data_IF_190011844052
#
_entry.id   IF_190011844052
#
_cell.length_a   1.000
_cell.length_b   1.000
_cell.length_c   1.000
_cell.angle_alpha   90.00
_cell.angle_beta   90.00
_cell.angle_gamma   90.00
#
_symmetry.space_group_name_H-M   'P 1'
#
loop_
_entity.id
_entity.type
_entity.pdbx_description
1 polymer ?
#
# COMPACT_ATOMS: atom_id res chain seq x y z
N UNK A 1 7.93 3.53 7.81
CA UNK A 1 8.84 3.48 7.61
C UNK A 1 9.58 4.44 6.42
N UNK A 2 9.28 3.54 5.68
CA UNK A 2 9.90 3.44 3.97
C UNK A 2 9.32 5.12 3.46
N UNK A 3 8.13 4.89 3.34
CA UNK A 3 7.74 6.37 2.35
C UNK A 3 8.13 7.36 2.58
N UNK A 4 8.02 7.73 4.58
CA UNK A 4 8.61 8.79 5.08
C UNK A 4 9.94 8.90 4.89
N UNK A 5 10.83 8.18 4.87
CA UNK A 5 12.20 8.01 5.13
C UNK A 5 12.55 8.68 3.27
N UNK A 6 11.44 8.26 2.77
CA UNK A 6 12.04 8.44 1.04
C UNK A 6 11.45 9.54 0.32
N UNK A 7 10.49 10.09 0.97
CA UNK A 7 10.27 11.42 1.09
C UNK A 7 11.17 12.48 1.93
N UNK A 8 11.78 12.54 3.04
CA UNK A 8 12.66 13.40 3.81
C UNK A 8 13.81 13.08 2.81
N UNK A 9 14.27 12.16 2.31
CA UNK A 9 15.88 11.96 1.07
C UNK A 9 15.58 13.12 0.23
N UNK A 10 14.09 12.78 -0.58
CA UNK A 10 13.74 13.77 -1.72
C UNK A 10 13.41 15.02 -1.54
N UNK A 11 12.75 14.89 -0.87
CA UNK A 11 12.96 16.76 -0.50
C UNK A 11 14.46 17.26 0.28
N UNK A 12 15.22 16.53 0.92
CA UNK A 12 16.54 16.98 1.11
C UNK A 12 17.45 17.11 -0.31
N UNK A 13 17.54 16.30 -1.27
CA UNK A 13 17.80 16.17 -2.28
C UNK A 13 17.69 17.35 -3.45
N UNK A 14 16.29 17.46 -3.52
CA UNK A 14 15.50 19.19 -4.23
C UNK A 14 16.00 19.68 -3.36
N UNK A 15 16.88 20.37 -2.47
CA UNK A 15 17.31 21.81 -2.05
C UNK A 15 18.85 21.68 -2.18
N UNK A 16 19.41 20.83 -2.50
CA UNK A 16 21.07 20.82 -2.57
C UNK A 16 21.25 20.86 -3.84
N UNK A 17 22.30 21.77 -4.21
CA UNK A 17 22.85 22.02 -5.70
C UNK A 17 23.68 20.21 -6.06
N UNK A 18 23.23 20.46 -7.47
CA UNK A 18 23.68 19.21 -8.80
C UNK A 18 24.82 18.80 -8.45
N UNK A 19 26.01 19.35 -7.87
CA UNK A 19 27.95 19.00 -7.43
C UNK A 19 27.46 18.00 -6.36
N UNK A 20 26.45 18.67 -5.66
CA UNK A 20 26.51 18.13 -4.27
C UNK A 20 25.79 16.70 -4.04
N UNK A 21 24.69 16.58 -5.00
CA UNK A 21 23.98 15.52 -5.54
C UNK A 21 24.76 14.59 -5.99
N UNK A 22 25.63 14.67 -6.52
CA UNK A 22 26.91 13.39 -7.17
C UNK A 22 27.56 13.22 -6.11
N UNK A 23 28.01 14.02 -5.12
CA UNK A 23 29.37 13.68 -3.97
C UNK A 23 27.83 12.74 -2.98
N UNK A 24 27.17 13.00 -2.86
CA UNK A 24 25.64 12.28 -1.68
C UNK A 24 25.74 10.93 -2.46
N UNK A 25 25.77 10.84 -4.03
CA UNK A 25 25.08 9.21 -4.11
C UNK A 25 25.40 7.91 -3.91
N UNK A 26 26.66 7.65 -3.10
CA UNK A 26 27.26 6.57 -2.42
C UNK A 26 26.46 7.04 -1.05
N UNK A 27 26.37 7.71 -0.32
CA UNK A 27 25.86 8.30 1.19
C UNK A 27 24.17 7.11 0.64
N UNK A 28 23.87 7.66 -0.01
CA UNK A 28 21.91 7.67 -0.66
C UNK A 28 21.90 6.03 -0.70
N UNK A 29 22.59 5.56 -1.83
CA UNK A 29 23.04 4.04 -1.61
C UNK A 29 22.97 3.14 -0.33
N UNK A 30 23.83 3.64 0.34
CA UNK A 30 24.15 2.62 1.33
C UNK A 30 22.62 2.82 2.35
N UNK A 31 22.08 4.46 2.70
CA UNK A 31 21.32 4.68 3.41
C UNK A 31 20.27 3.76 3.22
N UNK A 32 19.81 3.60 1.88
CA UNK A 32 18.56 2.89 0.88
C UNK A 32 18.94 1.56 1.31
N UNK A 33 20.19 0.87 1.13
CA UNK A 33 20.15 -0.08 1.14
C UNK A 33 20.04 -0.75 2.65
N UNK A 34 20.49 -0.08 3.53
CA UNK A 34 20.65 -0.29 4.98
C UNK A 34 18.85 -0.33 5.55
N UNK A 35 18.23 1.08 4.71
CA UNK A 35 16.75 0.93 4.67
C UNK A 35 15.83 -0.38 4.81
N UNK A 36 16.09 -0.98 3.29
CA UNK A 36 15.94 -1.94 2.97
C UNK A 36 15.97 -3.09 3.41
N UNK A 37 17.19 -3.46 4.21
CA UNK A 37 17.27 -4.79 4.86
C UNK A 37 16.89 -4.18 5.89
N UNK A 38 16.79 -3.17 6.96
CA UNK A 38 15.88 -3.11 8.23
C UNK A 38 14.12 -3.11 8.02
N UNK A 39 13.76 -3.16 6.66
CA UNK A 39 12.42 -3.60 6.39
C UNK A 39 12.91 -5.05 6.26
N UNK A 40 13.63 -5.68 5.68
CA UNK A 40 13.10 -7.24 5.39
C UNK A 40 13.31 -7.59 6.83
N UNK A 41 14.56 -7.24 7.47
CA UNK A 41 14.35 -7.75 9.15
C UNK A 41 13.25 -8.15 9.68
N UNK A 42 12.80 -6.36 9.68
CA UNK A 42 11.34 -6.61 10.66
C UNK A 42 10.27 -7.24 10.10
N UNK A 43 10.32 -6.91 8.74
CA UNK A 43 8.96 -8.19 8.48
C UNK A 43 9.23 -9.60 8.52
N UNK A 44 10.54 -10.04 8.30
CA UNK A 44 10.61 -11.66 8.79
C UNK A 44 10.60 -11.97 10.15
N UNK A 45 10.92 -11.07 11.41
CA UNK A 45 11.07 -10.98 12.47
C UNK A 45 9.60 -10.82 12.82
N UNK A 46 8.62 -10.24 12.25
CA UNK A 46 7.24 -10.48 12.63
C UNK A 46 6.79 -11.42 12.02
N UNK A 47 7.28 -12.39 11.18
CA UNK A 47 7.09 -13.61 10.52
C UNK A 47 7.25 -14.51 11.80
N UNK A 48 8.45 -14.39 12.06
CA UNK A 48 8.75 -15.19 13.12
C UNK A 48 7.95 -15.04 14.92
N UNK A 49 8.15 -13.98 14.83
CA UNK A 49 7.34 -13.32 16.60
C UNK A 49 6.30 -13.80 16.55
N UNK A 50 5.41 -13.32 15.63
CA UNK A 50 4.01 -14.12 16.29
C UNK A 50 3.94 -15.87 16.20
N UNK A 51 4.79 -16.49 15.82
CA UNK A 51 4.92 -18.43 16.05
C UNK A 51 5.16 -18.25 17.47
N UNK A 52 6.22 -17.49 17.68
CA UNK A 52 6.49 -17.34 19.60
C UNK A 52 5.53 -17.04 20.49
N UNK A 53 4.56 -15.92 20.19
CA UNK A 53 3.63 -15.09 21.24
C UNK A 53 2.83 -16.02 21.28
N UNK A 54 2.49 -16.73 20.52
CA UNK A 54 0.90 -17.28 20.13
C UNK A 54 0.66 -18.52 20.56
N UNK A 55 1.98 -19.49 19.75
CA UNK A 55 2.67 -20.71 19.93
C UNK A 55 2.07 -21.78 19.30
N UNK A 56 1.17 -21.33 18.09
CA UNK A 56 0.57 -21.60 17.12
C UNK A 56 0.10 -21.00 15.92
N UNK A 57 1.05 -20.98 15.00
CA UNK A 57 1.21 -20.32 13.79
C UNK A 57 1.04 -21.27 12.86
N UNK A 58 -0.27 -22.54 13.39
CA UNK A 58 -0.78 -23.39 12.20
C UNK A 58 -1.02 -22.53 10.57
N UNK A 59 -0.61 -23.02 9.97
CA UNK A 59 -0.76 -22.58 8.23
C UNK A 59 -1.71 -22.78 8.30
N UNK A 60 -3.01 -24.13 8.57
CA UNK A 60 -4.31 -24.07 8.38
C UNK A 60 -4.95 -23.42 9.54
N UNK A 61 -4.93 -22.48 9.99
CA UNK A 61 -5.97 -21.83 10.74
C UNK A 61 -5.96 -20.54 10.20
N UNK A 62 -4.87 -20.03 9.53
CA UNK A 62 -4.83 -18.83 8.65
C UNK A 62 -5.95 -18.61 7.83
N UNK A 63 -6.79 -18.69 8.58
CA UNK A 63 -8.24 -18.23 8.00
C UNK A 63 -8.52 -17.18 7.28
N UNK A 64 -8.72 -16.78 5.84
CA UNK A 64 -8.97 -15.36 5.19
C UNK A 64 -9.60 -14.79 5.99
N UNK A 65 -9.41 -13.09 5.91
CA UNK A 65 -10.87 -12.73 7.05
C UNK A 65 -9.82 -12.13 8.60
N UNK A 66 -9.41 -13.17 9.30
CA UNK A 66 -8.61 -12.95 10.39
C UNK A 66 -6.94 -12.22 10.24
N UNK A 67 -7.42 -10.67 10.90
CA UNK A 67 -6.17 -9.88 10.21
C UNK A 67 -5.19 -9.32 11.76
N UNK A 68 -3.82 -10.24 11.49
CA UNK A 68 -2.74 -9.94 12.79
C UNK A 68 -2.21 -8.42 12.74
N UNK A 69 -2.03 -8.30 13.38
CA UNK A 69 -1.39 -6.78 13.68
C UNK A 69 -2.39 -5.46 13.38
N UNK A 70 -3.14 -5.53 13.67
CA UNK A 70 -4.47 -5.02 13.26
C UNK A 70 -4.22 -3.50 14.23
N UNK A 71 -4.47 -1.97 13.72
CA UNK A 71 -4.53 -0.92 14.13
C UNK A 71 -5.16 -0.20 13.28
N UNK A 72 -5.88 0.79 14.11
CA UNK A 72 -7.19 1.17 13.49
C UNK A 72 -7.09 2.34 14.40
N UNK A 73 -7.68 3.74 13.95
CA UNK A 73 -7.69 4.85 14.26
C UNK A 73 -9.00 5.62 13.17
N UNK A 74 -9.53 6.62 13.97
CA UNK A 74 -10.93 7.78 13.33
C UNK A 74 -9.52 8.55 12.52
N UNK A 75 -9.93 8.73 10.52
CA UNK A 75 -9.02 9.58 10.42
C UNK A 75 -10.15 10.87 9.74
N UNK A 76 -10.78 10.52 9.01
CA UNK A 76 -12.35 11.08 8.90
C UNK A 76 -13.57 10.73 9.27
N UNK A 77 -14.03 11.03 10.40
CA UNK A 77 -15.11 11.02 11.30
C UNK A 77 -16.63 10.67 10.34
N UNK A 78 -16.55 12.08 9.53
CA UNK A 78 -17.79 12.57 8.98
C UNK A 78 -18.00 11.26 7.84
N UNK A 79 -17.19 10.89 6.94
CA UNK A 79 -17.61 9.95 6.02
C UNK A 79 -17.00 8.42 6.55
N UNK A 80 -16.41 8.05 7.99
CA UNK A 80 -16.66 6.91 8.31
C UNK A 80 -15.20 6.20 7.88
N UNK A 81 -13.99 7.16 7.56
CA UNK A 81 -12.95 6.65 7.22
C UNK A 81 -12.00 6.25 8.17
N UNK A 82 -11.05 5.30 8.10
CA UNK A 82 -9.98 5.07 9.32
C UNK A 82 -8.77 4.73 8.77
N UNK A 83 -7.85 5.41 9.43
CA UNK A 83 -6.61 4.62 9.01
C UNK A 83 -6.05 3.55 9.82
N UNK A 84 -6.81 2.58 9.10
CA UNK A 84 -7.00 1.10 9.00
C UNK A 84 -5.25 0.12 8.78
N UNK A 85 -4.90 -0.55 9.28
CA UNK A 85 -3.74 -1.40 8.94
C UNK A 85 -3.87 -2.41 9.24
N UNK A 86 -3.38 -3.71 8.62
CA UNK A 86 -3.34 -4.80 9.20
C UNK A 86 -3.06 -5.66 8.06
N UNK A 87 -2.58 -7.21 8.14
CA UNK A 87 -2.17 -8.24 7.54
C UNK A 87 -3.04 -9.34 7.61
N UNK A 88 -3.27 -10.16 6.55
CA UNK A 88 -3.81 -11.56 6.70
C UNK A 88 -2.92 -12.23 6.11
N UNK A 89 -3.32 -13.66 6.10
CA UNK A 89 -2.48 -14.76 6.09
C UNK A 89 -2.37 -14.67 3.98
N UNK A 90 -2.83 -13.57 3.21
CA UNK A 90 -2.53 -13.32 1.75
C UNK A 90 -1.57 -12.33 2.02
N UNK A 91 -1.73 -10.79 2.30
CA UNK A 91 -1.14 -9.78 2.27
C UNK A 91 0.09 -9.97 2.95
N UNK A 92 0.99 -10.75 3.91
CA UNK A 92 1.55 -11.16 5.17
C UNK A 92 3.03 -11.45 3.84
N UNK A 93 2.58 -12.41 2.83
CA UNK A 93 4.01 -12.87 1.87
C UNK A 93 4.10 -12.14 0.71
N UNK A 94 3.28 -10.98 0.53
CA UNK A 94 3.50 -9.66 -0.52
C UNK A 94 4.37 -9.41 0.12
N UNK A 95 3.86 -8.39 1.15
CA UNK A 95 4.65 -7.40 2.14
C UNK A 95 6.14 -8.02 1.98
N UNK A 96 6.21 -9.10 2.68
CA UNK A 96 7.50 -10.23 2.94
C UNK A 96 8.28 -10.14 1.51
N UNK A 97 7.51 -10.24 0.62
CA UNK A 97 7.99 -10.60 -0.95
C UNK A 97 8.56 -9.23 -1.28
N UNK A 98 7.96 -8.08 -1.06
CA UNK A 98 7.80 -6.93 -1.33
C UNK A 98 9.16 -6.33 -0.95
N UNK A 99 9.37 -6.05 0.40
CA UNK A 99 10.44 -6.14 1.38
C UNK A 99 11.93 -6.76 0.97
N UNK A 100 11.56 -7.65 0.40
CA UNK A 100 12.99 -9.00 0.00
C UNK A 100 13.24 -8.06 -1.26
N UNK A 101 12.60 -7.99 -2.34
CA UNK A 101 13.00 -7.81 -3.47
C UNK A 101 13.37 -6.06 -3.45
N UNK A 102 13.23 -4.97 -2.80
CA UNK A 102 13.88 -3.74 -2.49
C UNK A 102 15.17 -3.86 -2.29
N UNK A 103 16.17 -4.77 -1.33
CA UNK A 103 17.33 -4.96 -1.18
C UNK A 103 18.18 -5.50 -2.12
N UNK A 104 17.41 -6.13 -3.26
CA UNK A 104 17.96 -6.82 -4.15
C UNK A 104 17.79 -6.17 -5.70
N UNK A 105 16.61 -5.32 -5.82
CA UNK A 105 17.06 -3.92 -6.75
C UNK A 105 17.97 -2.47 -6.06
N UNK A 106 17.65 -2.61 -5.01
CA UNK A 106 19.02 -1.70 -4.54
C UNK A 106 20.24 -2.34 -5.24
N UNK A 107 20.69 -3.40 -4.97
CA UNK A 107 21.58 -3.81 -5.43
C UNK A 107 22.20 -4.57 -6.67
N UNK A 108 21.15 -4.82 -7.20
CA UNK A 108 20.82 -4.64 -9.03
C UNK A 108 21.33 -3.39 -9.83
N UNK A 109 21.05 -2.50 -9.02
CA UNK A 109 20.93 -1.48 -9.70
C UNK A 109 21.62 0.48 -9.17
N UNK A 110 23.07 -1.05 -8.64
CA UNK A 110 23.94 -0.13 -7.38
C UNK A 110 24.53 0.98 -8.29
N UNK A 111 25.19 0.50 -9.54
CA UNK A 111 26.30 1.93 -10.38
C UNK A 111 25.26 2.43 -11.21
N UNK A 112 23.98 2.20 -11.01
CA UNK A 112 22.90 3.67 -11.37
C UNK A 112 23.35 5.15 -11.33
N UNK A 113 23.29 5.56 -12.52
CA UNK A 113 23.65 7.20 -12.18
C UNK A 113 22.34 7.70 -11.72
N UNK A 114 22.73 9.15 -11.28
CA UNK A 114 22.02 9.88 -10.49
C UNK A 114 21.19 9.07 -9.59
N UNK A 115 22.32 8.64 -8.34
CA UNK A 115 21.58 7.55 -7.61
C UNK A 115 21.19 8.08 -6.62
N UNK A 116 21.27 9.71 -6.31
CA UNK A 116 20.64 10.40 -5.39
C UNK A 116 19.17 10.75 -5.21
N UNK A 117 18.19 10.72 -6.71
CA UNK A 117 17.09 10.31 -6.79
C UNK A 117 16.39 8.99 -6.97
N UNK A 118 17.21 8.27 -7.43
CA UNK A 118 16.70 7.14 -8.35
C UNK A 118 16.61 6.09 -6.63
N UNK A 119 17.43 6.22 -5.71
CA UNK A 119 16.85 5.12 -4.78
C UNK A 119 15.85 5.94 -4.10
N UNK A 120 15.72 6.84 -3.66
CA UNK A 120 14.81 7.67 -2.95
C UNK A 120 13.12 6.95 -3.61
N UNK A 121 13.01 6.90 -5.13
CA UNK A 121 12.15 6.69 -5.62
C UNK A 121 12.01 5.27 -5.85
N UNK A 122 12.25 4.38 -5.62
CA UNK A 122 12.23 2.82 -5.47
C UNK A 122 12.31 2.76 -4.24
N UNK A 123 12.81 3.38 -3.09
CA UNK A 123 12.14 2.75 -1.64
C UNK A 123 10.69 3.81 -1.27
N UNK A 124 10.37 4.37 -2.55
CA UNK A 124 8.73 5.06 -2.15
C UNK A 124 7.85 4.44 -3.13
N UNK A 125 8.37 3.71 -4.03
CA UNK A 125 7.42 2.93 -4.40
C UNK A 125 7.19 1.34 -4.31
N UNK A 126 8.30 1.48 -3.24
CA UNK A 126 8.53 -0.45 -1.92
C UNK A 126 7.66 0.20 -1.00
N UNK A 127 7.13 1.30 -0.59
CA UNK A 127 6.82 1.88 0.81
C UNK A 127 5.18 2.08 0.26
N UNK A 128 4.98 2.10 -1.09
CA UNK A 128 3.56 2.43 -1.46
C UNK A 128 2.85 1.42 -1.74
N UNK A 129 3.91 0.54 -2.13
CA UNK A 129 3.02 -0.71 -2.26
C UNK A 129 2.78 -1.41 -0.88
N UNK A 130 3.94 -1.78 -0.10
CA UNK A 130 3.63 -2.09 1.54
C UNK A 130 2.45 -1.44 2.07
N UNK A 131 2.21 -0.26 1.47
CA UNK A 131 0.73 0.38 1.94
C UNK A 131 -0.47 -0.08 1.36
N UNK A 132 -0.24 -0.36 0.28
CA UNK A 132 -1.61 -1.00 -0.52
C UNK A 132 -1.78 -2.32 -0.25
N UNK A 133 -1.01 -3.63 0.41
CA UNK A 133 -1.21 -4.55 0.71
C UNK A 133 -1.04 -4.74 2.54
N UNK A 134 -1.48 -3.32 3.37
CA UNK A 134 -1.71 -3.29 4.56
C UNK A 134 -2.89 -2.70 5.22
N UNK A 135 -3.28 -2.06 4.22
CA UNK A 135 -4.62 -1.18 3.67
C UNK A 135 -5.79 -2.06 4.03
N UNK A 136 -6.38 -1.27 5.19
CA UNK A 136 -7.61 -2.51 5.63
C UNK A 136 -8.98 -1.48 5.37
N UNK A 137 -8.83 -0.18 4.97
CA UNK A 137 -10.07 0.98 4.64
C UNK A 137 -9.76 0.99 3.31
N UNK A 138 -10.31 0.84 2.62
CA UNK A 138 -11.03 1.01 1.03
C UNK A 138 -10.66 2.77 0.48
N UNK A 139 -11.02 3.60 1.30
CA UNK A 139 -10.03 4.76 0.79
C UNK A 139 -8.93 4.86 0.74
N UNK A 140 -7.87 4.15 2.22
CA UNK A 140 -6.50 4.75 2.48
C UNK A 140 -6.02 3.32 1.07
N UNK A 141 -6.66 2.23 0.62
CA UNK A 141 -5.93 1.46 -0.25
C UNK A 141 -5.90 2.18 -1.66
N UNK A 142 -7.13 2.88 -1.77
CA UNK A 142 -6.49 3.86 -3.17
C UNK A 142 -5.77 4.52 -2.82
N UNK A 143 -5.23 5.71 -1.89
CA UNK A 143 -4.49 6.52 -1.94
C UNK A 143 -3.17 5.70 -1.91
N UNK A 144 -2.65 4.60 -1.53
CA UNK A 144 -1.82 4.37 -1.53
C UNK A 144 -1.86 3.89 -3.10
N UNK A 145 -2.75 3.08 -3.55
CA UNK A 145 -2.33 2.42 -4.65
C UNK A 145 -2.08 3.77 -6.06
N UNK A 146 -2.90 5.20 -5.47
CA UNK A 146 -2.22 6.21 -6.33
C UNK A 146 -1.21 7.04 -6.17
N UNK A 147 -0.34 6.76 -5.29
CA UNK A 147 0.75 6.76 -4.56
C UNK A 147 1.85 6.61 -5.33
N UNK A 148 1.66 4.73 -5.66
CA UNK A 148 2.69 4.16 -6.22
C UNK A 148 3.26 4.77 -7.87
N UNK A 149 1.83 5.37 -8.50
CA UNK A 149 1.88 5.94 -10.22
C UNK A 149 3.36 7.40 -9.71
N UNK A 150 2.87 7.57 -8.99
CA UNK A 150 4.50 9.03 -8.57
C UNK A 150 5.93 8.63 -9.28
N UNK A 151 6.31 7.56 -8.27
CA UNK A 151 7.64 7.50 -8.61
C UNK A 151 7.86 6.54 -9.63
N UNK A 152 7.07 5.98 -10.19
CA UNK A 152 6.65 4.59 -11.59
C UNK A 152 7.04 6.09 -12.70
N UNK A 153 6.18 7.13 -12.58
CA UNK A 153 5.98 7.59 -13.64
C UNK A 153 7.37 8.41 -13.25
N UNK A 154 8.12 9.05 -12.52
CA UNK A 154 9.73 9.57 -12.63
C UNK A 154 10.95 8.37 -12.74
N UNK A 155 10.54 7.28 -12.60
CA UNK A 155 11.45 6.59 -12.67
C UNK A 155 11.43 6.25 -14.58
N UNK A 156 10.49 6.14 -15.08
CA UNK A 156 9.89 5.78 -16.47
C UNK A 156 10.61 6.81 -17.06
N UNK A 157 10.32 8.17 -16.79
CA UNK A 157 10.39 9.26 -17.52
C UNK A 157 12.05 9.43 -17.35
N UNK A 158 13.06 9.18 -16.60
CA UNK A 158 14.49 9.28 -16.11
C UNK A 158 15.41 7.95 -17.03
N UNK A 159 14.75 6.80 -16.83
CA UNK A 159 15.48 5.53 -16.92
C UNK A 159 14.72 4.72 -18.05
N UNK A 160 13.74 5.46 -18.78
CA UNK A 160 12.94 4.61 -19.60
C UNK A 160 14.26 4.59 -20.61
N UNK A 161 13.43 3.91 -21.67
CA UNK A 161 13.95 3.86 -23.01
C UNK A 161 14.30 5.09 -24.04
N UNK A 162 14.45 4.85 -25.43
CA UNK A 162 14.18 5.84 -26.32
C UNK A 162 12.89 6.91 -26.50
N UNK A 163 11.87 6.20 -26.04
CA UNK A 163 10.72 7.50 -26.29
C UNK A 163 9.99 7.43 -24.72
N UNK A 164 11.20 7.34 -23.80
CA UNK A 164 10.42 7.69 -22.47
C UNK A 164 9.63 8.91 -22.23
N UNK A 165 9.91 10.07 -22.25
CA UNK A 165 8.89 10.98 -22.75
C UNK A 165 7.44 10.89 -22.56
N UNK A 166 6.94 10.09 -24.29
CA UNK A 166 5.96 9.72 -24.74
C UNK A 166 5.30 8.43 -23.40
N UNK A 167 5.96 7.41 -23.62
CA UNK A 167 5.69 6.27 -22.82
C UNK A 167 5.72 6.62 -21.04
N UNK A 168 6.33 7.51 -20.75
CA UNK A 168 6.24 7.59 -19.14
C UNK A 168 4.55 8.58 -18.76
N UNK A 169 4.38 9.81 -20.08
CA UNK A 169 3.27 9.94 -20.10
C UNK A 169 2.02 9.15 -20.22
N UNK A 170 2.04 8.31 -21.24
CA UNK A 170 1.48 7.55 -21.79
C UNK A 170 0.51 6.40 -20.70
N UNK A 171 1.81 5.73 -20.18
CA UNK A 171 1.61 5.18 -18.64
C UNK A 171 0.82 5.95 -17.35
N UNK A 172 0.92 7.40 -17.33
CA UNK A 172 0.34 7.57 -16.42
C UNK A 172 -1.07 8.11 -16.32
N UNK A 173 -1.36 8.54 -17.58
CA UNK A 173 -2.45 8.68 -18.24
C UNK A 173 -3.54 7.51 -18.32
N UNK A 174 -3.57 6.27 -18.76
CA UNK A 174 -3.88 5.22 -19.06
C UNK A 174 -4.48 4.59 -17.63
N UNK A 175 -3.27 4.08 -16.87
CA UNK A 175 -3.41 3.94 -15.59
C UNK A 175 -4.38 5.05 -13.86
N UNK A 176 -4.06 6.21 -14.14
CA UNK A 176 -4.58 7.28 -13.54
C UNK A 176 -6.05 7.28 -14.04
N UNK A 177 -7.06 6.94 -15.29
CA UNK A 177 -7.88 7.01 -15.78
C UNK A 177 -8.45 5.45 -15.15
N UNK A 178 -7.57 4.54 -15.25
CA UNK A 178 -8.23 3.45 -14.86
C UNK A 178 -8.62 3.56 -13.64
N UNK A 179 -7.54 3.97 -12.44
CA UNK A 179 -8.22 4.19 -10.87
C UNK A 179 -8.99 5.19 -10.88
N UNK A 180 -9.25 6.54 -11.54
CA UNK A 180 -10.26 7.10 -11.67
C UNK A 180 -11.57 6.31 -11.71
N UNK A 181 -11.96 5.26 -12.70
CA UNK A 181 -12.80 4.49 -12.67
C UNK A 181 -13.33 3.32 -11.25
N UNK A 182 -12.01 2.74 -10.80
CA UNK A 182 -12.12 2.13 -9.64
C UNK A 182 -12.36 2.84 -8.59
N UNK A 183 -12.18 4.52 -8.21
CA UNK A 183 -12.65 5.04 -7.06
C UNK A 183 -14.31 5.36 -7.13
N UNK A 184 -14.68 5.80 -8.63
CA UNK A 184 -16.02 5.39 -8.81
C UNK A 184 -16.40 4.21 -8.63
N UNK A 185 -16.38 3.13 -8.88
CA UNK A 185 -16.53 1.69 -8.25
C UNK A 185 -16.43 1.75 -6.30
N UNK A 186 -15.45 2.13 -5.91
CA UNK A 186 -15.55 2.20 -4.48
C UNK A 186 -16.18 3.34 -3.55
N UNK A 187 -16.43 4.35 -4.41
CA UNK A 187 -17.99 5.38 -3.80
C UNK A 187 -18.99 4.73 -4.36
N UNK A 188 -19.46 3.78 -5.32
CA UNK A 188 -20.23 3.71 -5.80
C UNK A 188 -21.05 1.95 -4.61
N UNK A 189 -19.93 1.73 -4.01
CA UNK A 189 -20.00 0.29 -2.58
C UNK A 189 -20.16 1.14 -1.55
N UNK A 190 -19.52 2.38 -1.50
CA UNK A 190 -19.79 3.06 -0.21
C UNK A 190 -21.48 3.74 -0.19
N UNK A 191 -22.02 4.07 -1.18
CA UNK A 191 -23.56 4.85 -1.38
C UNK A 191 -24.32 3.58 -1.20
N UNK A 192 -23.80 2.21 -1.89
CA UNK A 192 -24.96 1.33 -1.54
C UNK A 192 -25.04 0.81 -0.81
N UNK A 193 -24.35 0.56 0.54
CA UNK A 193 -24.09 0.20 1.79
C UNK A 193 -25.45 0.70 2.56
N UNK A 194 -26.17 -0.96 3.49
CA UNK A 194 -27.36 -0.01 4.40
C UNK A 194 -26.40 0.90 5.51
N UNK A 195 -27.88 2.03 5.69
CA UNK A 195 -27.21 2.35 6.85
C UNK A 195 -27.18 1.92 8.43
N UNK A 196 -26.09 2.23 9.18
CA UNK A 196 -25.88 1.81 10.16
C UNK A 196 -25.13 0.58 10.87
N UNK A 197 -23.85 0.65 9.67
CA UNK A 197 -22.61 -0.47 9.76
C UNK A 197 -21.69 0.06 11.00
N UNK A 198 -21.25 -0.39 11.43
CA UNK A 198 -20.33 0.02 12.63
C UNK A 198 -19.39 -0.91 13.09
N UNK A 199 -18.09 0.18 12.85
CA UNK A 199 -17.13 -1.02 13.85
C UNK A 199 -17.10 -0.42 15.29
N UNK A 200 -17.56 -1.72 16.10
CA UNK A 200 -17.22 -1.27 17.56
C UNK A 200 -18.46 -0.19 17.95
N UNK A 201 -19.20 -0.30 17.77
CA UNK A 201 -20.30 0.29 18.18
C UNK A 201 -20.22 2.28 18.05
N UNK A 202 -19.17 2.89 17.25
CA UNK A 202 -19.33 4.05 17.74
C UNK A 202 -19.54 4.84 16.55
N UNK A 203 -19.63 4.21 15.37
CA UNK A 203 -20.59 5.10 14.00
C UNK A 203 -21.56 4.19 13.71
N UNK A 204 -22.19 5.05 13.16
CA UNK A 204 -23.66 4.34 12.41
C UNK A 204 -23.83 4.68 11.07
N UNK A 205 -23.07 5.20 10.72
CA UNK A 205 -23.05 5.55 8.95
C UNK A 205 -22.63 4.67 8.14
N UNK A 206 -21.87 5.12 7.18
CA UNK A 206 -21.77 4.13 5.89
C UNK A 206 -19.99 4.42 6.06
N UNK A 207 -19.13 3.01 5.69
CA UNK A 207 -17.68 3.00 6.05
C UNK A 207 -16.93 2.28 4.93
N UNK A 208 -15.62 2.68 5.20
CA UNK A 208 -15.09 2.67 3.95
C UNK A 208 -13.96 0.65 4.31
N UNK A 209 -14.47 0.72 5.67
CA UNK A 209 -13.63 -0.69 6.26
C UNK A 209 -13.72 -1.83 5.92
N UNK A 210 -12.71 -2.59 5.33
CA UNK A 210 -13.19 -3.74 4.93
C UNK A 210 -13.61 -4.81 5.50
N UNK A 211 -12.91 -4.78 6.94
CA UNK A 211 -13.47 -6.14 8.06
C UNK A 211 -15.26 -5.60 8.67
N UNK A 212 -15.34 -4.45 8.47
CA UNK A 212 -16.89 -4.39 8.27
C UNK A 212 -17.84 -4.52 7.33
N UNK A 213 -17.13 -4.61 6.25
CA UNK A 213 -18.01 -4.94 4.95
C UNK A 213 -17.79 -6.44 4.96
N UNK A 214 -16.95 -7.05 5.00
CA UNK A 214 -16.73 -8.21 4.78
C UNK A 214 -17.58 -9.11 6.24
N UNK A 215 -17.73 -8.66 7.05
CA UNK A 215 -18.64 -9.16 8.13
C UNK A 215 -20.18 -8.95 7.91
N UNK A 216 -20.43 -7.82 7.07
CA UNK A 216 -21.82 -7.33 6.70
C UNK A 216 -22.24 -8.28 5.89
N UNK A 217 -21.17 -8.18 4.64
CA UNK A 217 -21.72 -9.56 3.37
C UNK A 217 -21.64 -10.50 3.62
N UNK A 218 -21.24 -11.88 4.79
CA UNK A 218 -21.25 -12.92 5.67
C UNK A 218 -21.79 -12.89 6.19
N UNK A 219 -23.06 -11.77 6.72
CA UNK A 219 -24.20 -11.72 7.43
C UNK A 219 -25.62 -11.69 6.76
N UNK A 220 -25.31 -11.11 5.95
CA UNK A 220 -26.07 -11.12 4.54
C UNK A 220 -26.63 -12.14 3.90
N UNK A 221 -25.22 -12.58 3.19
CA UNK A 221 -25.61 -14.32 2.91
C UNK A 221 -25.87 -15.19 3.87
N UNK A 222 -25.45 -15.15 4.85
CA UNK A 222 -25.99 -16.65 5.70
C UNK A 222 -27.63 -16.34 6.18
N UNK A 223 -28.28 -14.67 6.28
CA UNK A 223 -29.44 -14.37 6.41
C UNK A 223 -30.04 -14.44 5.11
N UNK A 224 -30.17 -15.21 3.99
CA UNK A 224 -30.51 -14.89 2.78
C UNK A 224 -30.59 -13.95 2.11
N UNK A 225 -29.96 -12.70 2.69
CA UNK A 225 -30.46 -11.29 2.15
C UNK A 225 -28.88 -11.19 1.32
N UNK A 226 -29.58 -10.45 0.17
CA UNK A 226 -28.36 -9.76 -0.80
C UNK A 226 -27.48 -8.06 -0.05
N UNK A 227 -26.54 -8.26 -0.12
CA UNK A 227 -25.65 -7.22 0.28
C UNK A 227 -25.58 -5.69 -0.14
N UNK A 228 -25.89 -5.46 -1.48
CA UNK A 228 -25.73 -4.74 -2.40
C UNK A 228 -27.29 -4.84 -3.08
N UNK A 229 -28.06 -5.43 -2.24
CA UNK A 229 -29.18 -6.14 -3.51
C UNK A 229 -28.96 -6.65 -4.48
N UNK A 230 -29.72 -7.81 -4.57
CA UNK A 230 -29.97 -9.13 -5.55
C UNK A 230 -28.89 -8.21 -7.17
N UNK A 231 -30.06 -7.86 -7.60
CA UNK A 231 -29.72 -7.37 -9.18
C UNK A 231 -27.95 -7.18 -9.29
N UNK A 232 -27.76 -5.99 -8.26
CA UNK A 232 -26.14 -5.52 -8.28
C UNK A 232 -25.24 -6.34 -7.83
N UNK A 233 -24.79 -7.06 -6.82
CA UNK A 233 -24.64 -8.36 -6.56
C UNK A 233 -23.94 -9.25 -7.44
N UNK A 234 -25.05 -9.86 -8.38
CA UNK A 234 -25.09 -10.55 -9.64
C UNK A 234 -23.75 -9.66 -10.94
N UNK A 235 -24.30 -8.40 -10.65
CA UNK A 235 -23.18 -7.19 -11.74
C UNK A 235 -21.91 -7.46 -11.62
N UNK A 236 -21.12 -7.14 -10.42
CA UNK A 236 -20.39 -7.45 -9.48
C UNK A 236 -19.50 -8.95 -9.50
#
# INVERSE_FOLDING_TARGET
MPLISSIVLLAYVATVSPAARERMGPTIRLVSLVLSLAMLVLTTAMFFGSQYIEGTLDWTTLSFGSFNYEYSTVWIESLGIYWSVGMDALSFPMVWLTTFLLPVTIVATWNEKNAAVYFPLVLMMGGALIGVFVALDLFMFYVFWELTLIPMFFLILKWGGYDRKYASQKFFIYTFTASVIMLLGLVTVYFLQPEGLSRAGTWTGRTFDIPTLTAHAQAANAGGAWFLGESLQKIL
#
